data_IF_266739232675
#
_entry.id   IF_266739232675
#
_cell.length_a   1.000
_cell.length_b   1.000
_cell.length_c   1.000
_cell.angle_alpha   90.00
_cell.angle_beta   90.00
_cell.angle_gamma   90.00
#
_symmetry.space_group_name_H-M   'P 1'
#
loop_
_entity.id
_entity.type
_entity.pdbx_description
1 polymer ?
#
# COMPACT_ATOMS: atom_id res chain seq x y z
N UNK A 1 2.16 17.10 1.78
CA UNK A 1 2.27 15.46 2.56
C UNK A 1 1.54 15.05 3.30
N UNK A 2 0.00 14.04 2.32
CA UNK A 2 -0.46 14.19 2.98
C UNK A 2 -0.45 12.52 3.76
N UNK A 3 -1.35 11.49 4.54
CA UNK A 3 -0.80 10.61 5.41
C UNK A 3 -1.19 9.41 4.31
N UNK A 4 -0.10 9.02 4.08
CA UNK A 4 0.24 8.05 3.04
C UNK A 4 1.47 7.87 2.18
N UNK A 5 2.04 9.21 2.19
CA UNK A 5 3.68 9.83 0.82
C UNK A 5 4.26 10.56 2.00
N UNK A 6 5.66 10.11 1.18
CA UNK A 6 6.39 11.30 1.81
C UNK A 6 7.29 10.68 2.79
N UNK A 7 7.72 11.35 3.88
CA UNK A 7 9.05 11.31 4.75
C UNK A 7 8.24 10.38 6.01
N UNK A 8 7.16 10.59 6.40
CA UNK A 8 6.91 9.77 7.60
C UNK A 8 6.39 8.57 7.28
N UNK A 9 6.12 7.68 5.73
CA UNK A 9 5.37 6.62 4.81
C UNK A 9 7.01 6.02 4.87
N UNK A 10 8.58 7.04 5.14
CA UNK A 10 9.55 5.97 5.00
C UNK A 10 9.64 5.12 6.41
N UNK A 11 9.45 5.62 7.55
CA UNK A 11 9.79 5.09 8.60
C UNK A 11 8.81 4.21 9.07
N UNK A 12 7.13 3.95 8.19
CA UNK A 12 6.46 3.23 8.22
C UNK A 12 7.13 1.84 7.69
N UNK A 13 7.53 2.49 6.40
CA UNK A 13 8.33 1.30 5.38
C UNK A 13 8.93 0.20 6.24
N UNK A 14 10.03 1.12 6.82
CA UNK A 14 11.15 0.53 7.75
C UNK A 14 10.32 -0.63 8.29
N UNK A 15 9.86 -0.22 9.17
CA UNK A 15 9.05 -0.48 10.48
C UNK A 15 8.23 -2.14 9.73
N UNK A 16 7.62 -1.81 8.91
CA UNK A 16 7.01 -2.99 7.90
C UNK A 16 8.01 -3.99 7.40
N UNK A 17 9.50 -3.78 7.07
CA UNK A 17 10.22 -4.52 6.69
C UNK A 17 10.68 -5.44 7.49
N UNK A 18 11.19 -4.85 8.74
CA UNK A 18 11.86 -5.80 9.60
C UNK A 18 10.72 -6.41 10.66
N UNK A 19 9.19 -6.26 10.46
CA UNK A 19 8.30 -6.72 11.17
C UNK A 19 7.88 -8.05 10.56
N UNK A 20 7.83 -7.95 8.88
CA UNK A 20 8.04 -9.24 8.15
C UNK A 20 9.09 -9.55 7.70
N UNK A 21 10.33 -9.39 7.77
CA UNK A 21 11.34 -10.07 8.17
C UNK A 21 11.85 -11.29 9.59
N UNK A 22 11.27 -10.60 10.55
CA UNK A 22 11.12 -11.56 11.57
C UNK A 22 10.18 -12.60 11.10
N UNK A 23 8.69 -12.52 10.82
CA UNK A 23 8.02 -13.41 10.37
C UNK A 23 8.63 -14.20 9.85
N UNK A 24 9.44 -13.89 8.61
CA UNK A 24 9.68 -14.88 7.55
C UNK A 24 10.81 -15.95 8.34
N UNK A 25 11.37 -15.05 9.36
CA UNK A 25 12.40 -15.95 10.39
C UNK A 25 11.32 -17.30 10.77
N UNK A 26 10.39 -16.68 12.04
CA UNK A 26 9.59 -17.56 12.75
C UNK A 26 8.83 -18.60 12.23
N UNK A 27 8.25 -17.94 10.50
CA UNK A 27 7.62 -18.79 9.92
C UNK A 27 8.57 -20.04 9.40
N UNK A 28 9.80 -20.07 8.58
CA UNK A 28 10.55 -20.91 8.18
C UNK A 28 11.07 -21.91 9.67
N UNK A 29 11.10 -20.90 10.78
CA UNK A 29 11.76 -22.06 12.04
C UNK A 29 10.34 -23.26 12.13
N UNK A 30 9.23 -22.66 12.38
CA UNK A 30 8.06 -23.50 12.31
C UNK A 30 7.81 -24.76 11.44
N UNK A 31 8.32 -24.11 10.51
CA UNK A 31 7.84 -24.84 8.97
C UNK A 31 8.82 -26.03 8.57
N UNK A 32 10.29 -26.01 9.03
CA UNK A 32 11.44 -27.18 9.31
C UNK A 32 10.91 -28.11 9.42
N UNK A 33 9.79 -28.36 10.85
CA UNK A 33 9.39 -30.03 11.23
C UNK A 33 8.76 -30.69 10.08
N UNK A 34 8.03 -29.82 9.25
CA UNK A 34 6.75 -30.06 8.16
C UNK A 34 7.45 -31.21 7.30
N UNK A 35 8.91 -30.38 6.62
CA UNK A 35 9.25 -30.90 5.56
C UNK A 35 10.51 -32.17 5.74
N UNK A 36 11.04 -32.37 7.31
CA UNK A 36 11.52 -33.31 7.63
C UNK A 36 11.15 -34.30 8.24
N UNK A 37 9.16 -34.18 8.60
CA UNK A 37 8.41 -35.23 9.01
C UNK A 37 8.06 -36.44 7.84
N UNK A 38 8.89 -37.86 7.68
CA UNK A 38 8.52 -38.49 6.98
C UNK A 38 6.98 -39.14 7.03
N UNK A 39 6.46 -39.48 5.99
CA UNK A 39 5.45 -40.54 5.86
C UNK A 39 5.76 -42.06 5.99
N UNK A 40 4.56 -42.40 6.98
CA UNK A 40 4.83 -44.13 7.66
C UNK A 40 4.86 -44.57 6.23
N UNK A 41 5.57 -45.70 5.57
CA UNK A 41 5.59 -47.15 4.41
C UNK A 41 4.20 -47.29 4.52
N UNK A 42 3.51 -47.60 5.82
CA UNK A 42 2.23 -48.08 5.44
C UNK A 42 0.97 -47.23 4.57
N UNK A 43 1.44 -46.21 4.42
CA UNK A 43 0.88 -45.16 3.77
C UNK A 43 0.99 -45.62 2.29
N UNK A 44 0.85 -46.04 1.55
CA UNK A 44 1.20 -47.15 0.12
C UNK A 44 1.18 -46.05 -1.15
N UNK A 45 0.30 -45.53 -1.09
CA UNK A 45 -0.49 -44.68 -2.24
C UNK A 45 0.60 -43.03 -2.20
N UNK A 46 0.79 -42.95 -0.94
CA UNK A 46 0.98 -41.16 -0.61
C UNK A 46 2.60 -41.25 -0.28
N UNK A 47 2.88 -42.82 -0.16
CA UNK A 47 4.84 -42.45 -0.31
C UNK A 47 5.40 -41.51 -1.38
N UNK A 48 5.16 -41.17 -2.59
CA UNK A 48 5.62 -40.51 -3.10
C UNK A 48 6.05 -38.94 -3.00
N UNK A 49 4.86 -38.15 -1.67
CA UNK A 49 5.07 -37.30 -1.21
C UNK A 49 6.18 -36.94 -0.56
N UNK A 50 6.81 -37.95 -0.18
CA UNK A 50 8.20 -38.49 0.36
C UNK A 50 9.57 -38.29 -0.57
N UNK A 51 9.56 -38.00 -1.71
CA UNK A 51 10.33 -37.75 -2.58
C UNK A 51 10.68 -36.37 -2.62
N UNK A 52 12.03 -36.40 -2.30
CA UNK A 52 12.17 -35.04 -2.80
C UNK A 52 12.29 -34.16 -3.97
N UNK A 53 12.14 -34.65 -4.85
CA UNK A 53 11.96 -34.14 -6.33
C UNK A 53 10.09 -33.66 -6.11
N UNK A 54 9.18 -34.39 -5.29
CA UNK A 54 8.18 -33.92 -5.14
C UNK A 54 8.23 -33.30 -4.96
N UNK A 55 8.69 -33.08 -3.38
CA UNK A 55 8.87 -31.63 -2.09
C UNK A 55 9.28 -30.48 -2.44
N UNK A 56 10.47 -30.70 -3.67
CA UNK A 56 11.16 -29.34 -4.34
C UNK A 56 10.28 -28.98 -5.51
N UNK A 57 9.44 -29.84 -6.06
CA UNK A 57 8.43 -29.63 -7.04
C UNK A 57 7.24 -28.24 -6.27
N UNK A 58 6.68 -29.15 -5.40
CA UNK A 58 5.59 -27.78 -4.48
C UNK A 58 6.49 -26.56 -3.83
N UNK A 59 7.63 -27.01 -3.19
CA UNK A 59 7.74 -25.53 -2.85
C UNK A 59 8.12 -24.64 -4.20
N UNK A 60 8.94 -25.04 -5.21
CA UNK A 60 8.86 -24.25 -6.41
C UNK A 60 7.97 -23.48 -6.59
N UNK A 61 6.73 -24.51 -6.92
CA UNK A 61 5.13 -24.07 -7.38
C UNK A 61 5.24 -22.73 -5.95
N UNK A 62 5.45 -22.79 -4.79
CA UNK A 62 4.96 -22.10 -3.59
C UNK A 62 5.65 -20.65 -4.03
N UNK A 63 6.96 -20.95 -4.41
CA UNK A 63 7.76 -19.59 -4.52
C UNK A 63 7.34 -18.72 -5.23
N UNK A 64 7.26 -19.46 -6.88
CA UNK A 64 6.94 -18.76 -8.31
C UNK A 64 5.29 -18.07 -7.77
N UNK A 65 4.83 -18.58 -6.99
CA UNK A 65 3.35 -18.18 -6.66
C UNK A 65 3.12 -16.74 -5.46
N UNK A 66 4.13 -16.91 -4.45
CA UNK A 66 4.72 -16.41 -3.59
C UNK A 66 5.12 -14.54 -4.29
N UNK A 67 6.37 -14.54 -5.16
CA UNK A 67 6.61 -14.15 -6.05
C UNK A 67 5.83 -13.24 -6.91
N UNK A 68 4.70 -14.08 -8.03
CA UNK A 68 3.99 -13.29 -8.62
C UNK A 68 2.89 -12.55 -8.52
N UNK A 69 2.41 -12.73 -7.58
CA UNK A 69 1.18 -12.04 -6.51
C UNK A 69 1.44 -10.67 -6.52
N UNK A 70 2.72 -10.22 -5.27
CA UNK A 70 2.55 -8.78 -5.22
C UNK A 70 2.93 -8.31 -6.46
N UNK A 71 3.71 -8.60 -7.42
CA UNK A 71 4.19 -8.75 -8.62
C UNK A 71 2.74 -7.79 -9.70
N UNK A 72 1.65 -8.42 -9.57
CA UNK A 72 0.48 -8.37 -9.89
C UNK A 72 -0.16 -6.93 -9.17
N UNK A 73 0.04 -7.18 -7.91
CA UNK A 73 -0.33 -6.44 -7.25
C UNK A 73 0.35 -4.63 -7.60
N UNK A 74 1.86 -4.67 -7.53
CA UNK A 74 2.62 -3.33 -8.16
C UNK A 74 2.12 -2.70 -9.70
N UNK A 75 2.06 -3.35 -9.88
CA UNK A 75 1.01 -3.25 -11.08
C UNK A 75 -0.06 -2.14 -11.17
N UNK A 76 -1.27 -2.70 -10.15
CA UNK A 76 -2.13 -1.55 -9.81
C UNK A 76 -1.22 -0.49 -9.69
N UNK A 77 -0.51 -0.57 -8.40
CA UNK A 77 -0.25 0.59 -7.70
C UNK A 77 0.34 1.43 -8.71
N UNK A 78 1.11 1.10 -10.09
CA UNK A 78 1.53 2.10 -10.83
C UNK A 78 0.26 2.86 -11.70
N UNK A 79 -0.61 2.48 -11.68
CA UNK A 79 -1.67 3.04 -12.44
C UNK A 79 -2.09 4.26 -11.64
N UNK A 80 -1.74 4.06 -10.45
CA UNK A 80 -1.90 4.82 -9.33
C UNK A 80 -1.39 6.24 -8.93
N UNK A 81 -0.20 6.01 -9.03
CA UNK A 81 1.49 6.70 -9.21
C UNK A 81 1.14 7.39 -10.53
N UNK A 82 1.13 7.45 -11.50
CA UNK A 82 0.85 7.65 -13.28
C UNK A 82 -0.12 8.68 -13.00
N UNK A 83 -1.19 8.70 -12.06
CA UNK A 83 -2.44 9.75 -12.02
C UNK A 83 -2.58 10.77 -10.87
N UNK A 84 -1.28 10.67 -10.41
CA UNK A 84 -1.22 11.21 -9.25
C UNK A 84 -1.62 12.51 -8.85
N UNK A 85 -1.43 13.23 -9.98
CA UNK A 85 -1.70 14.85 -10.16
C UNK A 85 -3.06 15.14 -10.23
N UNK A 86 -3.95 13.89 -11.11
CA UNK A 86 -5.53 13.65 -11.46
C UNK A 86 -6.05 13.62 -10.26
N UNK A 87 -5.56 12.63 -9.56
CA UNK A 87 -6.07 12.40 -8.17
C UNK A 87 -6.08 13.54 -6.83
N UNK A 88 -4.87 14.10 -6.96
CA UNK A 88 -4.50 15.27 -5.98
C UNK A 88 -6.00 16.33 -5.86
N UNK A 89 -5.89 16.90 -7.97
CA UNK A 89 -7.00 17.35 -8.31
C UNK A 89 -8.25 17.53 -7.90
N UNK A 90 -8.64 16.27 -7.43
CA UNK A 90 -9.78 15.33 -7.67
C UNK A 90 -10.33 15.69 -6.05
N UNK A 91 -8.96 15.17 -5.43
CA UNK A 91 -9.27 15.40 -4.23
C UNK A 91 -9.45 16.72 -3.28
N UNK A 92 -9.13 17.41 -4.11
CA UNK A 92 -9.00 18.93 -3.72
C UNK A 92 -10.46 19.58 -4.54
N UNK A 93 -11.00 19.44 -5.42
CA UNK A 93 -12.60 19.34 -5.44
C UNK A 93 -13.44 19.32 -5.15
N UNK A 94 -13.55 17.68 -4.41
CA UNK A 94 -13.92 16.73 -3.46
C UNK A 94 -14.24 17.61 -2.14
N UNK A 95 -13.16 17.97 -1.60
CA UNK A 95 -12.59 18.90 -0.22
C UNK A 95 -13.48 20.19 -0.25
N UNK A 96 -13.40 20.47 -1.25
CA UNK A 96 -13.72 22.40 -1.29
C UNK A 96 -15.68 21.89 -1.26
N UNK A 97 -15.78 21.24 -2.66
CA UNK A 97 -17.78 20.95 -2.41
C UNK A 97 -17.89 20.57 -1.14
N UNK A 98 -17.05 19.37 -0.45
CA UNK A 98 -17.71 18.73 0.96
C UNK A 98 -17.71 19.87 1.96
N UNK A 99 -16.76 20.53 1.59
CA UNK A 99 -16.65 21.84 3.21
C UNK A 99 -17.70 22.90 3.18
N UNK A 100 -17.97 23.25 1.60
CA UNK A 100 -18.35 24.12 0.83
C UNK A 100 -20.32 24.23 2.30
N UNK A 101 -20.99 22.74 1.94
CA UNK A 101 -21.91 22.96 3.15
C UNK A 101 -21.84 22.75 4.75
N UNK A 102 -21.21 22.28 5.23
CA UNK A 102 -20.40 22.64 6.80
C UNK A 102 -19.94 23.95 7.28
N UNK A 103 -19.06 24.35 6.28
CA UNK A 103 -18.47 25.87 6.80
C UNK A 103 -19.36 27.22 6.82
N UNK A 104 -19.95 27.21 8.50
CA UNK A 104 -20.68 28.16 8.70
C UNK A 104 -20.43 29.54 8.61
N UNK A 105 -19.47 29.89 8.07
CA UNK A 105 -18.72 31.27 7.53
C UNK A 105 -19.22 31.84 6.82
N UNK A 106 -19.38 30.37 5.30
CA UNK A 106 -20.03 30.86 3.77
C UNK A 106 -21.48 30.37 3.51
N UNK A 107 -21.95 30.09 4.99
CA UNK A 107 -23.71 29.70 4.59
C UNK A 107 -24.61 31.07 4.26
N UNK A 108 -23.93 32.17 4.99
CA UNK A 108 -25.27 33.46 3.72
C UNK A 108 -24.49 33.53 2.59
N UNK A 109 -23.07 33.76 2.09
CA UNK A 109 -22.60 33.63 0.38
C UNK A 109 -23.86 32.05 -0.08
N UNK A 110 -23.81 30.96 0.63
CA UNK A 110 -24.19 29.93 0.08
C UNK A 110 -25.71 29.85 -0.15
N UNK A 111 -26.71 30.57 0.70
CA UNK A 111 -28.09 30.88 0.35
C UNK A 111 -27.90 31.88 -0.53
N UNK A 112 -27.46 33.33 -0.48
CA UNK A 112 -27.50 34.58 -1.33
C UNK A 112 -26.99 34.20 -2.34
N UNK A 113 -26.15 32.99 -2.97
CA UNK A 113 -25.49 33.08 -4.28
C UNK A 113 -26.13 31.78 -4.53
N UNK A 114 -26.91 30.84 -4.30
CA UNK A 114 -27.99 29.76 -4.30
C UNK A 114 -26.31 28.89 -4.80
N UNK A 115 -25.28 28.34 -4.16
CA UNK A 115 -23.97 27.52 -4.44
C UNK A 115 -24.24 26.29 -4.11
N UNK A 116 -25.66 26.11 -3.39
CA UNK A 116 -25.86 24.48 -3.42
C UNK A 116 -25.98 23.76 -4.77
N UNK A 117 -26.76 24.76 -5.44
CA UNK A 117 -26.86 24.04 -7.35
C UNK A 117 -25.65 23.89 -8.03
N UNK A 118 -24.54 24.45 -7.64
CA UNK A 118 -22.90 24.57 -8.23
C UNK A 118 -22.55 22.92 -7.68
N UNK A 119 -22.76 22.63 -6.60
CA UNK A 119 -22.17 21.49 -5.64
C UNK A 119 -23.08 20.21 -6.27
N UNK A 120 -24.35 20.46 -6.40
CA UNK A 120 -25.22 19.42 -6.83
C UNK A 120 -24.91 19.01 -8.39
N UNK A 121 -24.96 20.20 -9.22
CA UNK A 121 -24.00 20.22 -10.70
C UNK A 121 -23.30 19.29 -10.90
N UNK A 122 -22.05 19.60 -10.10
CA UNK A 122 -21.05 18.95 -9.92
C UNK A 122 -21.01 17.40 -9.52
N UNK A 123 -21.68 16.97 -8.21
CA UNK A 123 -22.09 15.53 -8.29
C UNK A 123 -22.22 14.74 -8.84
N UNK A 124 -23.48 15.45 -10.01
CA UNK A 124 -23.99 14.90 -11.16
C UNK A 124 -23.36 14.56 -12.49
N UNK A 125 -22.57 15.32 -12.36
CA UNK A 125 -21.30 15.50 -13.37
C UNK A 125 -21.17 14.28 -13.87
N UNK A 126 -20.70 14.12 -14.99
CA UNK A 126 -20.36 13.06 -15.55
C UNK A 126 -18.67 13.26 -15.43
N UNK A 127 -17.71 14.58 -15.43
CA UNK A 127 -16.72 14.43 -15.08
C UNK A 127 -16.01 14.55 -13.58
N UNK A 128 -17.36 13.99 -12.38
CA UNK A 128 -16.57 13.72 -11.03
C UNK A 128 -16.01 12.73 -11.10
N UNK A 129 -15.04 12.67 -10.82
CA UNK A 129 -14.03 11.58 -10.43
C UNK A 129 -14.64 10.69 -9.97
N UNK A 130 -15.41 10.97 -8.74
CA UNK A 130 -15.89 9.89 -7.85
C UNK A 130 -16.95 9.83 -8.47
N UNK A 131 -17.69 9.69 -9.36
CA UNK A 131 -19.27 9.32 -9.98
C UNK A 131 -19.42 7.94 -10.62
N UNK A 132 -20.12 7.56 -10.82
CA UNK A 132 -20.11 5.64 -11.17
C UNK A 132 -19.35 5.53 -12.13
N UNK A 133 -19.25 6.89 -13.40
CA UNK A 133 -18.22 7.13 -14.66
C UNK A 133 -17.22 7.63 -15.05
N UNK A 134 -17.08 8.09 -12.77
CA UNK A 134 -15.38 8.80 -13.11
C UNK A 134 -14.13 8.03 -13.20
N UNK A 135 -13.65 8.57 -12.85
CA UNK A 135 -11.99 8.41 -13.05
C UNK A 135 -11.71 7.22 -12.17
N UNK A 136 -12.02 7.06 -10.71
CA UNK A 136 -11.64 6.22 -9.90
C UNK A 136 -12.97 4.47 -10.04
N UNK A 137 -14.05 4.63 -10.84
CA UNK A 137 -15.11 3.91 -11.24
C UNK A 137 -14.27 3.26 -12.45
N UNK A 138 -13.19 4.22 -13.53
CA UNK A 138 -12.58 2.99 -14.70
C UNK A 138 -11.94 2.41 -14.19
N UNK A 139 -10.69 3.11 -13.22
CA UNK A 139 -9.75 2.34 -12.76
C UNK A 139 -9.92 0.96 -11.87
N UNK A 140 -11.24 0.78 -11.00
CA UNK A 140 -11.80 -0.02 -10.51
C UNK A 140 -12.54 -1.43 -11.08
N UNK A 141 -12.98 -0.93 -12.22
CA UNK A 141 -13.58 -1.97 -13.13
C UNK A 141 -12.82 -2.23 -14.30
N UNK A 142 -11.34 -1.52 -14.20
CA UNK A 142 -10.72 -1.77 -15.42
C UNK A 142 -9.39 -2.18 -15.24
N UNK A 143 -8.17 -1.55 -15.25
CA UNK A 143 -6.76 -2.20 -15.07
C UNK A 143 -6.64 -2.51 -13.68
N UNK A 144 -6.45 -1.55 -12.62
CA UNK A 144 -6.41 -1.65 -11.11
C UNK A 144 -7.25 -3.66 -10.78
N UNK A 145 -8.72 -3.39 -11.05
CA UNK A 145 -9.68 -3.68 -10.26
C UNK A 145 -9.00 -5.54 -10.95
N UNK A 146 -8.72 -5.61 -12.38
CA UNK A 146 -7.78 -6.78 -12.80
C UNK A 146 -6.69 -7.40 -12.15
N UNK A 147 -6.18 -5.95 -12.19
CA UNK A 147 -4.74 -6.88 -11.71
C UNK A 147 -4.71 -7.00 -9.76
N UNK A 148 -5.33 -6.14 -9.45
CA UNK A 148 -6.03 -6.68 -7.51
C UNK A 148 -6.79 -8.25 -7.72
N UNK A 149 -8.12 -8.55 -8.59
CA UNK A 149 -8.77 -9.17 -8.72
C UNK A 149 -7.64 -10.75 -8.67
N UNK A 150 -7.01 -10.87 -9.44
CA UNK A 150 -5.72 -11.35 -10.09
C UNK A 150 -4.76 -12.06 -9.20
N UNK A 151 -4.10 -10.82 -8.55
CA UNK A 151 -3.50 -10.71 -6.83
C UNK A 151 -4.19 -11.81 -6.10
N UNK A 152 -5.60 -11.26 -5.97
CA UNK A 152 -6.21 -12.16 -4.53
C UNK A 152 -6.81 -13.49 -5.50
N UNK A 153 -6.62 -14.07 -6.24
CA UNK A 153 -6.71 -15.28 -7.11
C UNK A 153 -5.77 -16.00 -6.66
N UNK A 154 -4.74 -15.57 -6.92
CA UNK A 154 -3.44 -16.16 -6.78
C UNK A 154 -2.78 -16.56 -4.95
N UNK A 155 -3.44 -15.56 -4.43
CA UNK A 155 -3.19 -15.50 -3.04
C UNK A 155 -3.99 -16.97 -2.61
N UNK A 156 -5.05 -17.09 -3.14
CA UNK A 156 -6.48 -18.13 -2.78
C UNK A 156 -5.26 -19.89 -3.20
N UNK A 157 -5.65 -19.49 -4.69
CA UNK A 157 -4.64 -20.50 -4.67
C UNK A 157 -3.77 -20.67 -3.98
N UNK A 158 -2.74 -20.31 -3.86
CA UNK A 158 -1.58 -20.52 -2.71
C UNK A 158 -1.86 -21.13 -1.47
N UNK A 159 -2.97 -20.81 -0.98
CA UNK A 159 -3.81 -20.73 0.58
C UNK A 159 -4.14 -22.54 0.23
N UNK A 160 -4.98 -22.70 -1.12
CA UNK A 160 -5.20 -24.63 -0.65
C UNK A 160 -4.34 -25.01 -1.50
N UNK A 161 -3.21 -24.58 -1.96
CA UNK A 161 -2.26 -25.81 -2.25
C UNK A 161 -1.73 -25.89 -1.12
N UNK A 162 -1.08 -25.38 -0.24
CA UNK A 162 -1.04 -25.28 0.96
C UNK A 162 -1.94 -26.38 1.81
N UNK A 163 -3.22 -25.88 2.02
CA UNK A 163 -4.46 -26.83 2.61
C UNK A 163 -4.00 -28.52 2.49
N UNK A 164 -4.01 -28.34 1.38
CA UNK A 164 -4.39 -29.89 0.70
C UNK A 164 -2.75 -30.60 0.98
N UNK A 165 -1.76 -29.60 0.68
CA UNK A 165 -0.21 -30.69 0.62
C UNK A 165 -0.32 -30.96 2.53
N UNK A 166 -0.71 -29.82 3.14
CA UNK A 166 -0.65 -30.70 4.84
C UNK A 166 -1.80 -31.03 4.97
N UNK A 167 -2.96 -31.15 4.47
CA UNK A 167 -3.70 -32.22 5.40
C UNK A 167 -3.49 -33.51 4.39
N UNK A 168 -2.78 -33.33 3.26
CA UNK A 168 -2.43 -35.30 2.74
C UNK A 168 -1.31 -35.77 3.94
N UNK A 169 -0.43 -34.74 4.13
CA UNK A 169 0.72 -35.39 4.94
C UNK A 169 0.04 -35.86 6.21
N UNK A 170 -0.94 -34.83 6.51
CA UNK A 170 -1.79 -35.73 7.90
C UNK A 170 -2.55 -36.96 7.82
N UNK A 171 -3.10 -37.09 6.91
CA UNK A 171 -3.91 -37.98 7.00
C UNK A 171 -3.11 -39.48 6.54
N UNK A 172 -1.64 -39.16 6.13
CA UNK A 172 -1.19 -40.23 5.98
C UNK A 172 -0.27 -40.58 7.74
N UNK A 173 -0.19 -39.84 8.54
CA UNK A 173 0.09 -40.45 9.73
C UNK A 173 1.13 -39.76 10.12
N UNK A 174 1.71 -38.73 9.26
CA UNK A 174 2.82 -38.13 9.80
C UNK A 174 3.40 -37.15 10.76
N UNK A 175 2.16 -36.71 10.88
CA UNK A 175 1.89 -35.88 12.16
C UNK A 175 0.33 -35.71 13.08
N UNK A 176 0.21 -34.93 14.21
CA UNK A 176 -1.22 -35.62 14.86
C UNK A 176 -2.20 -33.84 13.96
N UNK A 177 -3.24 -34.06 14.41
CA UNK A 177 -4.63 -33.33 13.98
C UNK A 177 -3.68 -31.56 14.21
N UNK A 178 -3.28 -31.36 15.68
CA UNK A 178 -3.36 -30.56 16.10
C UNK A 178 -1.76 -29.62 15.11
N UNK A 179 -1.01 -30.44 14.97
CA UNK A 179 0.06 -29.97 14.05
C UNK A 179 -0.73 -29.08 12.59
N UNK A 180 -1.89 -29.67 12.18
CA UNK A 180 -2.34 -29.26 10.81
C UNK A 180 -2.24 -27.85 10.72
N UNK A 181 -2.99 -27.38 11.82
CA UNK A 181 -2.91 -25.65 12.03
C UNK A 181 -1.91 -25.15 12.03
N UNK A 182 -0.69 -25.47 12.85
CA UNK A 182 0.33 -24.93 13.03
C UNK A 182 0.81 -24.71 11.49
N UNK A 183 1.09 -25.36 10.88
CA UNK A 183 1.99 -25.70 9.66
C UNK A 183 1.39 -24.75 8.59
N UNK A 184 -0.16 -24.86 8.74
CA UNK A 184 -0.80 -24.36 7.50
C UNK A 184 -1.06 -22.68 7.88
N UNK A 185 -0.79 -21.79 9.20
CA UNK A 185 -0.04 -21.09 10.13
C UNK A 185 0.89 -20.64 9.20
N UNK A 186 2.13 -21.37 9.67
CA UNK A 186 3.07 -20.78 9.36
C UNK A 186 3.16 -20.49 7.48
N UNK A 187 2.90 -21.95 7.50
CA UNK A 187 3.25 -21.44 6.02
C UNK A 187 2.41 -20.05 4.84
N UNK A 188 0.79 -19.91 5.65
CA UNK A 188 0.55 -18.37 5.04
C UNK A 188 0.86 -17.26 5.56
N UNK A 189 1.67 -17.51 6.69
CA UNK A 189 2.44 -16.52 7.16
C UNK A 189 3.48 -16.34 6.55
N UNK A 190 4.36 -17.12 6.27
CA UNK A 190 5.60 -16.95 5.30
C UNK A 190 5.25 -16.32 3.64
N UNK A 191 4.35 -16.85 3.49
CA UNK A 191 3.64 -16.31 2.09
C UNK A 191 3.53 -14.25 2.33
N UNK A 192 2.38 -14.42 3.08
CA UNK A 192 2.00 -13.34 3.89
C UNK A 192 3.11 -12.15 4.07
N UNK A 193 4.53 -12.47 4.72
CA UNK A 193 5.16 -11.70 4.92
C UNK A 193 6.64 -11.79 3.89
N UNK A 194 6.79 -12.51 3.06
CA UNK A 194 7.34 -12.50 2.04
C UNK A 194 6.63 -11.71 0.90
N UNK A 195 5.47 -11.37 0.68
CA UNK A 195 4.30 -10.51 -0.21
C UNK A 195 4.40 -9.32 0.70
N UNK A 196 4.09 -9.28 1.43
CA UNK A 196 4.33 -8.24 2.33
C UNK A 196 5.45 -7.01 2.27
N UNK A 197 6.89 -7.47 1.82
CA UNK A 197 8.58 -7.41 1.62
C UNK A 197 8.24 -6.82 0.36
N UNK A 198 7.81 -7.13 -0.70
CA UNK A 198 7.55 -7.02 -2.39
C UNK A 198 6.86 -5.41 -2.40
N UNK A 199 5.87 -5.96 -1.73
CA UNK A 199 4.53 -4.99 -1.46
C UNK A 199 5.34 -3.76 -0.84
N UNK A 200 5.90 -3.43 0.10
CA UNK A 200 6.34 -2.61 0.62
C UNK A 200 7.81 -1.78 -0.13
N UNK A 201 8.96 -2.68 -0.62
CA UNK A 201 9.98 -2.16 -1.43
C UNK A 201 8.99 -1.68 -2.54
N UNK A 202 7.78 -2.09 -3.30
CA UNK A 202 7.18 -1.49 -4.42
C UNK A 202 6.74 0.06 -3.61
N UNK A 203 6.29 0.09 -2.76
CA UNK A 203 4.98 1.46 -1.92
C UNK A 203 7.01 1.95 -1.60
N UNK A 204 7.75 1.79 -1.54
CA UNK A 204 8.83 2.60 -0.92
C UNK A 204 9.27 3.16 -2.28
N UNK A 205 9.42 2.76 -3.15
CA UNK A 205 9.96 3.52 -5.28
C UNK A 205 8.95 3.98 -5.39
N UNK A 206 7.57 3.81 -5.06
CA UNK A 206 6.64 4.70 -5.27
C UNK A 206 6.41 6.44 -4.50
N UNK A 207 6.73 6.03 -3.06
CA UNK A 207 7.31 6.67 -2.41
C UNK A 207 8.71 7.95 -2.80
N UNK A 208 9.13 7.65 -3.20
CA UNK A 208 10.69 7.87 -3.53
C UNK A 208 10.27 9.16 -5.20
N UNK A 209 8.91 9.02 -5.76
CA UNK A 209 8.33 10.11 -6.81
C UNK A 209 8.08 11.27 -5.92
N UNK A 210 7.21 11.10 -4.33
CA UNK A 210 6.66 12.24 -3.76
C UNK A 210 7.99 12.96 -2.97
N UNK A 211 8.93 11.86 -2.18
CA UNK A 211 10.18 12.52 -1.94
C UNK A 211 10.70 13.48 -2.50
N UNK A 212 10.91 13.42 -3.59
CA UNK A 212 11.61 14.25 -4.76
C UNK A 212 11.11 15.32 -4.58
N UNK A 213 9.91 15.85 -4.38
CA UNK A 213 9.22 16.84 -4.61
C UNK A 213 9.55 17.87 -3.32
N UNK A 214 9.67 16.95 -2.46
CA UNK A 214 10.08 17.34 -1.20
C UNK A 214 11.28 17.80 -0.88
N UNK A 215 12.37 16.97 -1.40
CA UNK A 215 13.99 17.77 -1.45
C UNK A 215 14.24 18.64 -2.47
N UNK A 216 13.33 18.64 -3.87
CA UNK A 216 13.66 19.92 -4.59
C UNK A 216 12.92 21.16 -3.83
N UNK A 217 12.01 21.56 -2.95
CA UNK A 217 11.77 22.35 -2.11
C UNK A 217 12.83 22.82 -1.06
N UNK A 218 13.55 21.31 -0.32
CA UNK A 218 14.29 21.93 0.35
C UNK A 218 15.46 22.36 -0.18
N UNK A 219 15.51 22.17 -1.49
CA UNK A 219 17.08 22.57 -1.96
C UNK A 219 16.79 23.99 -2.77
N UNK A 220 15.89 24.81 -2.37
CA UNK A 220 15.52 26.03 -2.97
C UNK A 220 16.24 26.98 -2.01
N UNK A 221 17.29 27.70 -3.27
CA UNK A 221 18.20 28.64 -2.51
C UNK A 221 17.95 29.83 -2.13
N UNK A 222 18.16 29.65 -0.46
CA UNK A 222 17.67 31.39 0.42
C UNK A 222 18.00 32.58 -0.34
N UNK A 223 17.33 32.91 -1.25
CA UNK A 223 17.68 34.55 -2.20
C UNK A 223 17.39 35.03 -1.09
N UNK A 224 16.86 35.62 -0.23
CA UNK A 224 16.67 36.28 0.71
C UNK A 224 17.42 37.24 1.22
N UNK A 225 18.29 38.69 1.30
CA UNK A 225 19.19 39.22 1.84
C UNK A 225 19.23 39.33 3.18
N UNK A 226 20.02 38.23 4.00
CA UNK A 226 20.70 37.95 5.15
C UNK A 226 21.28 39.11 5.45
N UNK A 227 20.76 40.39 5.82
CA UNK A 227 21.14 41.73 6.48
C UNK A 227 22.09 41.31 7.51
N UNK A 228 23.30 41.78 7.98
CA UNK A 228 24.17 41.82 9.21
C UNK A 228 23.67 42.49 9.83
N UNK A 229 22.73 43.55 10.12
CA UNK A 229 22.15 45.10 10.65
C UNK A 229 21.39 44.30 11.43
N UNK A 230 21.00 44.68 12.70
CA UNK A 230 19.98 44.11 13.36
C UNK A 230 19.13 45.03 13.73
N UNK A 231 17.82 44.87 13.79
CA UNK A 231 16.93 46.24 14.21
C UNK A 231 17.71 47.10 15.21
N UNK A 232 17.55 48.33 14.79
CA UNK A 232 17.73 49.53 15.91
C UNK A 232 17.47 49.75 16.82
N UNK A 233 17.63 49.59 17.86
CA UNK A 233 16.34 49.58 19.08
C UNK A 233 16.43 51.53 19.30
N UNK A 234 15.54 51.69 18.86
CA UNK A 234 14.79 52.87 18.78
C UNK A 234 14.04 53.46 19.83
N UNK A 235 14.71 54.42 20.57
CA UNK A 235 13.56 55.05 22.06
C UNK A 235 12.60 55.48 21.92
N UNK A 236 12.09 55.98 20.89
CA UNK A 236 10.81 56.27 20.53
C UNK A 236 9.71 54.84 20.08
N UNK A 237 10.28 53.66 19.83
CA UNK A 237 9.63 52.81 19.36
C UNK A 237 8.75 52.40 17.81
N UNK A 238 8.92 53.85 17.31
CA UNK A 238 8.45 53.98 15.92
C UNK A 238 9.06 52.96 14.75
N UNK A 239 8.70 52.42 14.73
CA UNK A 239 8.98 50.95 13.67
C UNK A 239 8.48 51.48 12.20
N UNK A 240 9.03 51.52 11.43
CA UNK A 240 8.70 51.84 10.15
C UNK A 240 9.40 50.69 9.29
N UNK A 241 8.03 50.04 8.37
CA UNK A 241 8.30 48.60 7.60
C UNK A 241 7.63 49.01 6.57
N UNK A 242 8.87 49.11 5.15
CA UNK A 242 8.83 49.53 3.63
C UNK A 242 8.86 48.67 3.30
N UNK A 243 7.46 48.51 2.00
CA UNK A 243 7.59 47.38 1.06
C UNK A 243 7.96 48.08 -0.09
N UNK A 244 9.14 47.86 -0.94
CA UNK A 244 9.33 48.78 -2.28
C UNK A 244 9.93 47.05 -3.20
N UNK A 245 9.34 47.13 -4.30
CA UNK A 245 8.79 46.36 -5.00
C UNK A 245 9.48 44.65 -5.01
N UNK A 246 7.72 44.31 -4.53
CA UNK A 246 7.75 43.60 -3.58
C UNK A 246 6.45 42.59 -4.48
N UNK A 247 6.78 41.72 -5.72
CA UNK A 247 6.12 40.91 -6.81
C UNK A 247 5.75 39.84 -5.50
#
# INVERSE_FOLDING_TARGET
>A
NGPGWGLYNVLLNYEALCSEGFSIICGLSMTISLFTSQIPKTAEKLVFLNNPVCVTAIISVMVLITWFSPVLAGKAGKYWVRSADLHTFSNRLFAYYGRLGYDSKKAADMRIYQQEKICEKHNLSKENPFGSKGLFARYGKGPVGFYMAASSAVSVIFTGIAYVFVCLKAWTGAFGIGAVTKYISSITKIYSSVSGCISTIEDMQNNAVFLKQTFEFLDIPNNMYQGSLTTEKRSDRKYEIEFRNVS
#
